data_IF_534772376657
#
_entry.id   IF_534772376657
#
_cell.length_a   1.000
_cell.length_b   1.000
_cell.length_c   1.000
_cell.angle_alpha   90.00
_cell.angle_beta   90.00
_cell.angle_gamma   90.00
#
_symmetry.space_group_name_H-M   'P 1'
#
loop_
_entity.id
_entity.type
_entity.pdbx_description
1 polymer ?
#
# COMPACT_ATOMS: atom_id res chain seq x y z
N UNK A 1 23.71 22.51 -16.24
CA UNK A 1 22.84 21.77 -15.53
C UNK A 1 22.43 21.19 -14.59
N UNK A 2 21.58 21.45 -13.86
CA UNK A 2 21.37 20.97 -12.24
C UNK A 2 21.16 19.43 -12.42
N UNK A 3 22.22 18.62 -11.52
CA UNK A 3 21.63 17.60 -11.77
C UNK A 3 21.02 16.83 -10.34
N UNK A 4 20.89 15.41 -11.07
CA UNK A 4 19.82 14.56 -9.10
C UNK A 4 20.33 12.73 -9.26
N UNK A 5 20.05 12.76 -8.10
CA UNK A 5 20.70 11.13 -8.04
C UNK A 5 19.20 10.35 -8.61
N UNK A 6 19.35 9.55 -8.61
CA UNK A 6 18.20 8.29 -8.91
C UNK A 6 18.54 7.14 -9.83
N UNK A 7 18.07 6.11 -8.74
CA UNK A 7 18.07 4.59 -8.79
C UNK A 7 17.06 4.06 -10.37
N UNK A 8 18.37 3.19 -11.14
CA UNK A 8 17.71 2.85 -12.46
C UNK A 8 17.92 1.69 -12.40
N UNK A 9 17.19 0.33 -12.79
CA UNK A 9 18.01 -0.41 -13.07
C UNK A 9 17.75 -0.49 -14.53
N UNK A 10 19.07 -1.11 -15.32
CA UNK A 10 19.69 -1.82 -16.37
C UNK A 10 18.76 -3.15 -17.10
N UNK A 11 18.33 -4.27 -16.23
CA UNK A 11 17.77 -5.06 -16.61
C UNK A 11 16.95 -5.59 -15.64
N UNK A 12 16.27 -7.19 -15.19
CA UNK A 12 15.82 -7.19 -13.98
C UNK A 12 16.87 -8.09 -13.01
N UNK A 13 16.47 -7.70 -11.39
CA UNK A 13 17.24 -8.54 -10.60
C UNK A 13 17.87 -7.15 -9.88
N UNK A 14 18.12 -7.56 -8.75
CA UNK A 14 19.33 -5.83 -7.80
C UNK A 14 20.43 -6.04 -8.06
N UNK A 15 21.08 -6.86 -8.71
CA UNK A 15 22.38 -6.47 -8.72
C UNK A 15 22.27 -5.49 -10.57
N UNK A 16 21.49 -5.25 -11.33
CA UNK A 16 21.36 -4.12 -11.95
C UNK A 16 20.62 -2.90 -11.40
N UNK A 17 20.81 -3.16 -10.04
CA UNK A 17 20.52 -1.87 -9.59
C UNK A 17 21.45 -0.55 -9.47
N UNK A 18 20.90 0.90 -9.91
CA UNK A 18 22.49 1.04 -9.83
C UNK A 18 22.13 2.93 -9.38
N UNK A 19 22.77 3.58 -8.84
CA UNK A 19 22.19 4.79 -8.79
C UNK A 19 23.20 5.61 -9.46
N UNK A 20 22.23 6.67 -9.90
CA UNK A 20 23.07 7.18 -10.90
C UNK A 20 22.86 8.97 -11.23
N UNK A 21 23.81 9.67 -11.33
CA UNK A 21 23.56 10.98 -11.78
C UNK A 21 22.88 10.88 -13.18
N UNK A 22 21.80 12.11 -13.01
CA UNK A 22 21.42 12.58 -14.40
C UNK A 22 20.49 13.93 -14.03
N UNK A 23 20.37 14.65 -15.17
CA UNK A 23 19.95 16.04 -15.19
C UNK A 23 18.45 16.07 -14.33
N UNK A 24 18.39 16.98 -13.57
CA UNK A 24 16.85 17.58 -13.26
C UNK A 24 15.79 17.53 -14.01
N UNK A 25 14.52 16.86 -14.45
CA UNK A 25 13.83 17.26 -15.35
C UNK A 25 13.04 18.12 -15.20
N UNK A 26 12.99 18.91 -16.36
CA UNK A 26 11.93 20.39 -16.44
C UNK A 26 10.45 19.71 -16.66
N UNK A 27 9.23 19.98 -16.06
CA UNK A 27 7.85 19.85 -16.21
C UNK A 27 7.25 20.05 -17.66
N UNK A 28 7.15 19.56 -18.33
CA UNK A 28 5.76 20.08 -19.45
C UNK A 28 4.95 20.61 -19.15
N UNK A 29 3.71 20.85 -20.14
CA UNK A 29 2.72 21.33 -19.91
C UNK A 29 1.63 20.02 -19.72
N UNK A 30 1.06 20.83 -18.36
CA UNK A 30 0.33 19.99 -17.12
C UNK A 30 1.06 18.86 -16.02
N UNK A 31 2.64 19.18 -16.40
CA UNK A 31 3.45 18.55 -15.03
C UNK A 31 3.63 19.30 -14.06
N UNK A 32 3.81 18.85 -12.87
CA UNK A 32 4.31 19.23 -11.80
C UNK A 32 5.59 18.84 -11.77
N UNK A 33 6.81 19.45 -11.81
CA UNK A 33 8.17 18.89 -10.97
C UNK A 33 7.98 19.23 -9.17
N UNK A 34 7.85 17.95 -8.56
CA UNK A 34 8.22 17.41 -7.18
C UNK A 34 9.66 17.16 -6.81
N UNK A 35 10.18 17.76 -6.09
CA UNK A 35 11.13 17.43 -5.19
C UNK A 35 11.09 16.44 -4.08
N UNK A 36 11.44 15.05 -4.09
CA UNK A 36 11.01 14.06 -2.90
C UNK A 36 11.66 14.58 -2.02
N UNK A 37 10.78 14.13 -0.94
CA UNK A 37 11.26 13.98 0.63
C UNK A 37 11.16 13.14 1.32
N UNK A 38 10.42 11.72 0.68
CA UNK A 38 10.18 10.65 0.97
C UNK A 38 9.66 9.73 0.20
N UNK A 39 9.93 8.34 0.02
CA UNK A 39 9.63 7.04 -0.75
C UNK A 39 9.63 6.03 -0.24
N UNK A 40 8.32 6.00 -0.35
CA UNK A 40 7.86 4.30 0.99
C UNK A 40 7.77 2.82 -0.36
N UNK A 41 8.88 1.96 0.61
CA UNK A 41 8.72 0.75 -0.31
C UNK A 41 7.84 0.10 -0.16
N UNK A 42 7.23 -0.90 -0.44
CA UNK A 42 6.11 -2.01 -1.08
C UNK A 42 6.60 -3.30 -1.43
N UNK A 43 6.18 -4.36 -0.79
CA UNK A 43 6.41 -5.73 -1.22
C UNK A 43 6.51 -5.95 -3.10
N UNK A 44 5.79 -5.29 -3.64
CA UNK A 44 5.13 -5.58 -5.20
C UNK A 44 6.65 -4.57 -5.87
N UNK A 45 7.76 -3.79 -5.20
CA UNK A 45 8.43 -2.96 -5.85
C UNK A 45 10.07 -4.22 -5.78
N UNK A 46 9.99 -4.60 -4.90
CA UNK A 46 10.71 -6.18 -4.87
C UNK A 46 10.23 -7.30 -5.86
N UNK A 47 9.07 -7.53 -6.11
CA UNK A 47 8.96 -8.38 -7.63
C UNK A 47 9.05 -7.98 -8.94
N UNK A 48 9.07 -6.16 -9.09
CA UNK A 48 9.15 -5.50 -10.09
C UNK A 48 10.27 -5.80 -10.07
N UNK A 49 11.38 -5.19 -9.15
CA UNK A 49 13.05 -5.23 -9.38
C UNK A 49 13.19 -6.71 -10.16
N UNK A 50 12.80 -8.16 -9.38
CA UNK A 50 13.48 -9.15 -9.60
C UNK A 50 13.07 -9.80 -10.89
N UNK A 51 11.69 -9.56 -11.32
CA UNK A 51 11.27 -10.59 -12.36
C UNK A 51 10.09 -9.66 -13.42
N UNK A 52 9.99 -8.10 -13.01
CA UNK A 52 8.85 -7.29 -13.68
C UNK A 52 7.21 -7.41 -12.94
N UNK A 53 7.15 -8.64 -12.56
CA UNK A 53 5.62 -8.89 -12.28
C UNK A 53 5.13 -9.22 -13.93
N UNK A 54 5.26 -9.98 -14.75
CA UNK A 54 4.80 -10.38 -15.93
C UNK A 54 4.48 -9.22 -17.16
N UNK A 55 5.28 -7.34 -15.99
CA UNK A 55 5.01 -6.45 -17.26
C UNK A 55 6.27 -6.54 -17.83
N UNK A 56 6.61 -5.57 -19.30
CA UNK A 56 6.89 -5.27 -19.98
C UNK A 56 7.71 -4.08 -19.78
N UNK A 57 9.10 -4.01 -19.02
CA UNK A 57 9.57 -2.76 -18.41
C UNK A 57 10.54 -1.92 -19.55
N UNK A 58 10.35 -1.01 -20.23
CA UNK A 58 11.51 -0.29 -20.76
C UNK A 58 12.68 0.29 -19.96
N UNK A 59 13.87 -0.50 -20.14
CA UNK A 59 15.04 0.13 -19.30
C UNK A 59 15.70 1.58 -20.37
N UNK A 60 16.17 2.35 -19.21
CA UNK A 60 16.75 2.25 -17.88
C UNK A 60 15.32 2.48 -17.45
N UNK A 61 14.64 1.77 -16.39
CA UNK A 61 13.80 1.91 -15.69
C UNK A 61 13.93 2.30 -13.79
N UNK A 62 13.23 2.90 -13.54
CA UNK A 62 13.08 3.66 -12.35
C UNK A 62 11.86 3.06 -11.58
N UNK A 63 12.08 2.36 -10.31
CA UNK A 63 11.43 1.32 -9.05
C UNK A 63 10.42 2.44 -8.23
N UNK A 64 9.99 1.71 -8.00
CA UNK A 64 8.69 2.54 -6.03
C UNK A 64 8.00 3.27 -7.30
N UNK A 65 7.00 3.16 -6.55
CA UNK A 65 5.49 3.92 -6.58
C UNK A 65 5.11 5.05 -5.60
N UNK A 66 5.53 4.72 -4.72
CA UNK A 66 4.98 6.09 -3.46
C UNK A 66 6.13 6.79 -2.88
N UNK A 67 5.37 8.47 -3.17
CA UNK A 67 6.30 9.25 -3.13
C UNK A 67 6.12 10.39 -2.60
N UNK A 68 6.29 11.02 -1.67
CA UNK A 68 5.79 12.39 -0.74
C UNK A 68 7.36 13.80 -0.97
N UNK A 69 6.59 14.81 -1.51
CA UNK A 69 7.38 16.28 -1.59
C UNK A 69 7.22 17.04 -2.01
N UNK A 70 7.84 18.23 -2.25
CA UNK A 70 7.01 19.71 -2.43
C UNK A 70 7.15 19.64 -3.81
N UNK A 71 5.97 20.29 -4.60
CA UNK A 71 5.94 21.11 -5.66
C UNK A 71 7.29 22.12 -6.13
N UNK A 72 8.44 21.82 -6.75
CA UNK A 72 9.26 22.81 -6.96
C UNK A 72 8.89 23.79 -7.94
N UNK A 73 8.10 23.71 -9.09
CA UNK A 73 8.25 23.94 -10.69
C UNK A 73 6.80 23.50 -11.34
N UNK A 74 6.45 24.09 -12.07
CA UNK A 74 5.33 23.70 -12.58
C UNK A 74 5.10 23.97 -13.76
N UNK A 75 4.82 23.73 -15.05
CA UNK A 75 4.28 23.55 -16.70
C UNK A 75 3.42 24.08 -16.50
N UNK A 76 3.27 24.75 -18.05
CA UNK A 76 2.21 25.54 -18.63
C UNK A 76 0.83 24.36 -18.15
N UNK A 77 -0.31 25.12 -18.32
CA UNK A 77 -1.56 24.40 -17.51
C UNK A 77 -1.65 23.89 -16.66
N UNK A 78 -1.11 23.69 -15.80
CA UNK A 78 -1.26 23.49 -14.16
C UNK A 78 -2.23 24.49 -13.42
N UNK A 79 -2.87 23.76 -12.54
CA UNK A 79 -4.06 24.19 -12.22
C UNK A 79 -4.15 24.10 -10.31
N UNK A 80 -4.26 22.50 -10.67
CA UNK A 80 -4.22 22.12 -8.90
C UNK A 80 -3.16 22.21 -8.14
N UNK A 81 -2.05 22.62 -8.07
CA UNK A 81 -0.98 22.53 -7.87
C UNK A 81 0.11 24.00 -7.77
N UNK A 82 0.73 24.64 -6.63
CA UNK A 82 1.82 25.89 -7.25
C UNK A 82 2.90 25.31 -6.25
N UNK A 83 4.39 25.99 -6.55
CA UNK A 83 5.52 25.47 -6.20
C UNK A 83 5.48 25.84 -4.80
N UNK A 84 5.63 24.69 -3.68
CA UNK A 84 5.39 24.73 -2.40
C UNK A 84 4.75 24.15 -1.96
N UNK A 85 3.58 23.51 -2.27
CA UNK A 85 2.62 22.81 -2.32
C UNK A 85 2.86 21.21 -1.93
N UNK A 86 2.33 20.91 -0.83
CA UNK A 86 3.15 19.42 -0.34
C UNK A 86 2.33 18.57 -1.22
N UNK A 87 2.93 17.17 -1.64
CA UNK A 87 1.63 16.30 -2.52
C UNK A 87 2.67 14.76 -2.29
N UNK A 88 1.54 13.77 -2.46
CA UNK A 88 1.92 12.21 -2.77
C UNK A 88 1.43 12.03 -3.75
N UNK A 89 2.20 11.02 -4.34
CA UNK A 89 1.49 10.28 -5.86
C UNK A 89 0.43 9.46 -5.23
N UNK A 90 -0.58 8.99 -6.89
CA UNK A 90 -1.30 7.80 -7.28
C UNK A 90 -0.32 7.05 -7.37
N UNK A 91 -0.98 5.73 -6.79
CA UNK A 91 -0.19 4.27 -7.02
C UNK A 91 -1.13 4.10 -8.48
N UNK A 92 -2.34 4.25 -9.00
CA UNK A 92 -3.25 3.91 -10.18
C UNK A 92 -3.50 5.39 -11.15
N UNK A 93 -2.04 6.04 -11.52
CA UNK A 93 -2.20 7.69 -12.10
C UNK A 93 -3.79 7.24 -12.82
N UNK A 94 -3.84 6.75 -13.36
CA UNK A 94 -5.13 6.67 -14.78
C UNK A 94 -6.53 6.59 -13.98
N UNK A 95 -6.63 5.78 -13.00
CA UNK A 95 -7.86 5.29 -12.18
C UNK A 95 -8.17 6.64 -11.49
N UNK A 96 -8.47 7.49 -11.80
CA UNK A 96 -9.48 9.28 -10.89
C UNK A 96 -10.16 8.78 -10.17
N UNK A 97 -11.86 8.16 -10.39
CA UNK A 97 -12.80 7.74 -9.46
C UNK A 97 -13.61 6.41 -10.10
N UNK A 98 -14.52 6.24 -9.79
CA UNK A 98 -15.34 4.53 -9.55
C UNK A 98 -15.06 3.47 -10.17
N UNK A 99 -15.41 3.08 -11.13
CA UNK A 99 -14.93 1.84 -12.26
C UNK A 99 -13.45 1.73 -12.97
N UNK A 100 -12.83 1.11 -12.45
CA UNK A 100 -10.97 0.99 -13.48
C UNK A 100 -11.68 0.67 -14.91
N UNK A 101 -10.31 1.43 -15.28
CA UNK A 101 -10.80 1.19 -16.63
C UNK A 101 -10.59 -0.02 -17.78
N UNK A 102 -10.42 -0.64 -18.34
CA UNK A 102 -10.29 -1.87 -19.70
C UNK A 102 -11.79 -2.87 -19.30
N UNK A 103 -11.02 -4.13 -19.99
CA UNK A 103 -12.08 -5.13 -20.46
C UNK A 103 -11.73 -6.79 -19.39
N UNK A 104 -12.73 -7.70 -19.39
CA UNK A 104 -12.41 -8.61 -19.42
C UNK A 104 -11.04 -9.48 -19.24
N UNK A 105 -10.50 -9.05 -20.61
CA UNK A 105 -9.27 -9.74 -21.42
C UNK A 105 -7.84 -8.39 -21.19
N UNK A 106 -8.34 -7.41 -20.98
CA UNK A 106 -7.21 -6.24 -20.69
C UNK A 106 -7.50 -5.38 -19.68
N UNK A 107 -7.26 -5.96 -18.26
CA UNK A 107 -7.11 -4.94 -17.49
C UNK A 107 -6.05 -3.77 -17.58
N UNK A 108 -6.60 -2.67 -16.78
CA UNK A 108 -5.91 -1.70 -16.42
C UNK A 108 -5.12 -1.81 -15.68
N UNK A 109 -3.57 -1.98 -15.58
CA UNK A 109 -2.46 -2.48 -14.58
C UNK A 109 -1.48 -1.26 -14.88
N UNK A 110 -1.96 -0.11 -15.40
CA UNK A 110 -1.13 1.21 -15.43
C UNK A 110 -0.71 1.57 -13.83
N UNK A 111 0.80 1.20 -13.50
CA UNK A 111 0.73 2.13 -12.08
C UNK A 111 2.70 2.70 -12.30
N UNK A 112 2.44 3.43 -11.16
CA UNK A 112 3.95 4.08 -11.15
C UNK A 112 4.88 3.17 -10.39
N UNK A 113 6.16 3.04 -10.89
CA UNK A 113 7.12 1.71 -10.52
C UNK A 113 6.36 0.55 -11.11
N UNK A 114 6.03 0.68 -11.94
CA UNK A 114 5.37 -0.72 -12.67
C UNK A 114 5.34 -0.22 -14.55
N UNK A 115 4.11 -0.03 -15.01
CA UNK A 115 3.59 0.06 -16.94
C UNK A 115 4.56 1.64 -16.26
N UNK A 116 4.65 2.76 -15.53
CA UNK A 116 5.27 4.09 -16.04
C UNK A 116 6.92 3.60 -15.09
N UNK A 117 7.50 4.81 -15.13
CA UNK A 117 8.39 5.14 -14.16
C UNK A 117 8.41 5.25 -13.14
N UNK A 118 9.07 4.83 -12.15
CA UNK A 118 8.89 5.36 -10.55
C UNK A 118 9.58 6.15 -10.10
N UNK A 119 9.69 6.55 -8.78
CA UNK A 119 9.71 7.50 -8.46
C UNK A 119 11.20 7.64 -7.38
N UNK A 120 12.06 6.57 -7.20
CA UNK A 120 12.81 6.20 -6.40
C UNK A 120 14.44 7.66 -7.22
N UNK A 121 13.68 8.85 -7.41
CA UNK A 121 14.89 9.99 -7.72
C UNK A 121 14.62 11.46 -6.92
N UNK A 122 15.48 11.67 -6.98
CA UNK A 122 15.30 13.19 -5.99
C UNK A 122 14.36 14.20 -6.54
N UNK A 123 14.38 14.31 -7.91
CA UNK A 123 12.65 15.03 -8.31
C UNK A 123 12.30 13.67 -9.31
N UNK A 124 10.66 14.40 -9.24
CA UNK A 124 10.14 13.50 -10.78
C UNK A 124 9.13 15.22 -11.23
N UNK A 125 8.89 14.77 -12.72
CA UNK A 125 8.28 15.36 -13.69
C UNK A 125 7.09 14.40 -13.99
N UNK A 126 5.78 14.95 -13.48
CA UNK A 126 4.49 13.99 -14.36
C UNK A 126 3.67 14.67 -13.89
N UNK A 127 2.32 14.31 -14.86
CA UNK A 127 0.91 14.94 -14.68
C UNK A 127 0.32 15.16 -13.41
N UNK A 128 0.24 16.60 -13.39
CA UNK A 128 -0.83 16.97 -12.07
C UNK A 128 -1.76 16.27 -11.16
N UNK A 129 -2.41 15.27 -12.58
CA UNK A 129 -3.27 14.41 -12.12
C UNK A 129 -2.50 13.40 -11.23
N UNK A 130 -1.35 13.13 -11.43
CA UNK A 130 -0.71 11.69 -10.84
C UNK A 130 -0.87 12.04 -9.27
N UNK A 131 -1.12 13.19 -8.70
CA UNK A 131 -0.69 13.91 -6.96
C UNK A 131 -2.06 14.00 -6.76
N UNK A 132 -1.86 14.01 -4.92
CA UNK A 132 -3.14 14.29 -4.48
C UNK A 132 -2.52 15.47 -3.51
N UNK A 133 -2.82 16.03 -3.08
CA UNK A 133 -2.46 17.17 -1.35
C UNK A 133 -1.66 16.21 -0.46
N UNK A 134 -0.98 16.31 0.20
CA UNK A 134 -0.69 15.30 1.33
C UNK A 134 -1.10 16.01 2.75
N UNK A 135 -1.51 15.06 3.52
CA UNK A 135 -2.27 15.41 4.89
C UNK A 135 -1.65 16.52 5.56
N UNK A 136 -2.13 17.19 6.06
CA UNK A 136 -1.59 18.21 6.94
C UNK A 136 -1.32 17.62 8.17
N UNK A 137 -1.71 16.52 8.99
CA UNK A 137 -1.20 15.93 10.22
C UNK A 137 0.24 15.22 10.16
N UNK A 138 0.59 14.87 9.35
CA UNK A 138 1.47 14.03 8.74
C UNK A 138 2.91 14.88 8.43
N UNK A 139 3.88 14.15 8.43
CA UNK A 139 5.55 15.02 8.01
C UNK A 139 5.38 13.76 6.40
N UNK A 140 6.28 14.30 5.50
CA UNK A 140 6.62 13.56 4.68
C UNK A 140 6.77 12.40 4.18
N UNK A 141 7.81 11.89 5.48
CA UNK A 141 7.70 10.75 5.68
C UNK A 141 6.20 9.47 5.82
N UNK A 142 5.77 10.23 6.58
CA UNK A 142 5.03 9.18 7.04
C UNK A 142 3.53 9.66 5.96
N UNK A 143 4.12 10.77 5.15
CA UNK A 143 3.02 10.82 3.86
C UNK A 143 2.90 9.86 2.60
N UNK A 144 4.00 9.34 2.56
CA UNK A 144 4.57 8.68 1.91
C UNK A 144 4.35 7.02 1.82
N UNK A 145 4.01 6.54 3.05
CA UNK A 145 3.23 5.14 3.07
C UNK A 145 2.20 5.11 2.97
N UNK A 146 1.15 6.77 2.47
CA UNK A 146 -0.22 6.16 2.10
C UNK A 146 -0.55 6.36 0.75
N UNK A 147 -0.36 6.34 -0.67
CA UNK A 147 -0.30 5.56 -1.62
C UNK A 147 -0.70 4.56 -1.97
N UNK A 148 0.19 3.29 -1.44
CA UNK A 148 -0.09 2.01 -2.05
C UNK A 148 -0.55 1.26 -0.83
N UNK A 149 -0.02 1.41 0.95
CA UNK A 149 -0.62 0.32 1.69
C UNK A 149 -1.80 1.33 2.20
N UNK A 150 -1.90 2.41 2.88
CA UNK A 150 -3.06 3.06 3.84
C UNK A 150 -4.19 3.11 2.46
N UNK A 151 -3.45 3.07 0.96
CA UNK A 151 -5.25 3.33 0.20
C UNK A 151 -5.85 2.23 0.53
N UNK A 152 -5.12 1.07 0.36
CA UNK A 152 -5.41 -0.48 -0.11
C UNK A 152 -6.47 -0.54 1.24
N UNK A 153 -5.78 -0.37 2.40
CA UNK A 153 -6.78 -1.09 3.61
C UNK A 153 -7.77 -0.08 3.66
N UNK A 154 -8.04 1.41 3.65
CA UNK A 154 -8.58 2.35 3.43
C UNK A 154 -9.98 1.70 1.97
N UNK A 155 -9.62 1.89 1.38
CA UNK A 155 -9.83 0.69 -0.41
C UNK A 155 -10.79 -0.23 0.25
N UNK A 156 -9.83 -1.10 0.99
CA UNK A 156 -10.79 -2.28 0.80
C UNK A 156 -11.75 -2.70 2.23
N UNK A 157 -11.62 -2.01 3.57
CA UNK A 157 -12.70 -1.63 4.79
C UNK A 157 -13.74 -0.90 4.51
N UNK A 158 -13.20 0.51 4.31
CA UNK A 158 -14.37 1.54 3.86
C UNK A 158 -15.07 1.91 2.48
N UNK A 159 -14.03 1.91 1.44
CA UNK A 159 -14.76 2.14 0.11
C UNK A 159 -15.27 1.25 -0.56
N UNK A 160 -15.00 -0.64 -0.28
CA UNK A 160 -15.32 -2.01 -0.66
C UNK A 160 -16.12 -2.25 0.34
N UNK A 161 -15.80 -2.61 1.64
CA UNK A 161 -15.97 -2.77 2.81
C UNK A 161 -16.98 -2.27 3.38
N UNK A 162 -17.39 -1.01 3.69
CA UNK A 162 -18.72 -0.45 4.39
C UNK A 162 -18.40 -0.80 5.98
N UNK A 163 -16.99 -0.44 6.26
CA UNK A 163 -16.95 -0.84 7.84
C UNK A 163 -17.67 -0.09 8.68
N UNK A 164 -18.63 -0.66 9.19
CA UNK A 164 -19.50 -0.10 10.71
C UNK A 164 -18.90 -0.35 11.83
N UNK A 165 -19.29 0.74 12.55
CA UNK A 165 -18.84 0.50 14.04
C UNK A 165 -19.40 -0.65 14.46
N UNK A 166 -18.52 -1.36 15.51
CA UNK A 166 -19.06 -2.68 16.27
C UNK A 166 -19.31 -3.85 15.37
N UNK A 167 -18.69 -3.72 14.14
CA UNK A 167 -18.38 -4.76 13.25
C UNK A 167 -16.69 -5.71 13.68
N UNK A 168 -16.33 -6.49 13.53
CA UNK A 168 -14.96 -7.19 13.94
C UNK A 168 -13.85 -7.15 12.55
N UNK A 169 -12.72 -6.60 12.57
CA UNK A 169 -12.03 -7.17 11.67
C UNK A 169 -10.19 -7.73 11.87
N UNK A 170 -10.09 -8.76 10.71
CA UNK A 170 -8.97 -9.05 11.10
C UNK A 170 -7.95 -8.88 10.06
N UNK A 171 -6.61 -8.70 10.24
CA UNK A 171 -5.59 -8.06 9.73
C UNK A 171 -4.72 -9.20 9.74
N UNK A 172 -3.81 -10.08 8.49
CA UNK A 172 -3.08 -11.06 8.68
C UNK A 172 -1.93 -10.00 8.82
N UNK A 173 -0.59 -10.14 9.63
CA UNK A 173 0.24 -10.35 9.50
C UNK A 173 0.36 -8.28 10.43
N UNK A 174 1.46 -7.73 10.24
CA UNK A 174 1.98 -6.41 10.68
C UNK A 174 2.99 -6.09 9.98
N UNK A 175 2.66 -5.70 8.34
CA UNK A 175 3.65 -5.52 7.64
C UNK A 175 2.44 -4.04 7.50
N UNK A 176 2.76 -3.08 6.18
CA UNK A 176 1.98 -2.17 5.93
C UNK A 176 0.70 -1.96 5.75
N UNK A 177 0.51 -2.82 4.88
CA UNK A 177 -1.13 -2.58 4.46
C UNK A 177 -1.96 -3.44 5.72
N UNK A 178 -1.42 -4.13 7.15
CA UNK A 178 -2.09 -4.83 8.05
C UNK A 178 -2.11 -3.51 8.99
N UNK A 179 -0.99 -2.82 9.59
CA UNK A 179 -0.94 -2.00 10.17
C UNK A 179 -1.91 -0.67 10.00
N UNK A 180 -1.82 -0.15 8.81
CA UNK A 180 -3.12 0.46 8.13
C UNK A 180 -4.19 -0.03 8.55
N UNK A 181 -4.77 -1.05 7.92
CA UNK A 181 -5.82 -1.52 8.35
C UNK A 181 -6.31 -2.00 9.69
N UNK A 182 -5.23 -1.61 11.05
CA UNK A 182 -5.89 -1.62 12.18
C UNK A 182 -5.74 -0.78 12.72
N UNK A 183 -5.64 0.32 12.64
CA UNK A 183 -5.57 1.92 12.65
C UNK A 183 -6.84 1.91 12.25
N UNK A 184 -7.31 1.79 11.06
CA UNK A 184 -8.37 2.61 10.60
C UNK A 184 -9.39 1.90 10.77
N UNK A 185 -9.71 0.31 10.98
CA UNK A 185 -10.51 -0.51 11.62
C UNK A 185 -10.81 0.17 13.25
N UNK A 186 -9.95 0.54 14.03
CA UNK A 186 -9.79 0.96 15.29
C UNK A 186 -10.53 2.58 15.31
N UNK A 187 -10.34 3.06 14.28
CA UNK A 187 -10.77 4.85 14.12
C UNK A 187 -12.38 4.70 13.63
N UNK A 188 -12.34 3.43 13.40
CA UNK A 188 -14.10 2.97 12.58
C UNK A 188 -14.52 2.87 14.26
N UNK A 189 -14.24 2.58 15.12
CA UNK A 189 -14.77 1.57 16.16
C UNK A 189 -15.38 -0.16 16.39
N UNK A 190 -14.31 -0.76 15.32
CA UNK A 190 -14.54 -2.26 14.92
C UNK A 190 -13.36 -2.91 16.03
N UNK A 191 -13.37 -3.88 16.80
CA UNK A 191 -12.91 -4.73 17.40
C UNK A 191 -11.97 -4.97 16.19
N UNK A 192 -10.72 -5.42 16.75
CA UNK A 192 -9.65 -5.54 15.63
C UNK A 192 -8.64 -6.79 16.29
N UNK A 193 -8.50 -7.71 15.47
CA UNK A 193 -7.82 -8.85 15.30
C UNK A 193 -6.84 -9.38 14.81
N UNK A 194 -5.46 -9.30 14.81
CA UNK A 194 -4.13 -8.89 14.45
C UNK A 194 -3.60 -10.67 14.53
N UNK A 195 -2.91 -11.37 13.09
CA UNK A 195 -1.91 -12.79 13.13
C UNK A 195 -0.51 -12.26 13.27
N UNK A 196 -0.10 -12.56 14.08
CA UNK A 196 1.64 -13.06 13.39
C UNK A 196 2.28 -14.27 14.29
N UNK A 197 3.18 -14.39 13.79
CA UNK A 197 3.96 -15.87 14.39
C UNK A 197 4.95 -15.19 15.37
N UNK A 198 5.06 -13.83 15.62
CA UNK A 198 6.14 -13.27 16.05
C UNK A 198 5.25 -12.62 17.65
N UNK A 199 6.02 -12.75 18.76
CA UNK A 199 5.03 -12.58 20.12
C UNK A 199 5.64 -10.84 20.20
N UNK A 200 6.71 -10.59 20.20
CA UNK A 200 7.29 -9.08 19.99
C UNK A 200 6.02 -8.47 18.91
N UNK A 201 6.12 -8.64 17.79
CA UNK A 201 5.12 -7.90 17.00
C UNK A 201 3.79 -8.03 17.39
N UNK A 202 3.00 -8.82 17.95
CA UNK A 202 1.80 -9.35 18.75
C UNK A 202 1.63 -8.27 20.16
N UNK A 203 2.44 -7.77 20.53
CA UNK A 203 2.64 -7.44 21.76
C UNK A 203 2.80 -5.55 20.97
N UNK A 204 3.69 -5.37 20.06
CA UNK A 204 3.61 -3.89 19.98
C UNK A 204 1.95 -4.10 18.74
N UNK A 205 1.37 -4.76 17.96
CA UNK A 205 -0.05 -4.48 17.70
C UNK A 205 -1.22 -4.24 18.77
N UNK A 206 -0.56 -4.70 19.92
CA UNK A 206 -1.90 -4.69 21.12
C UNK A 206 -1.72 -3.26 21.68
N UNK A 207 0.10 -2.56 21.51
CA UNK A 207 0.27 -1.27 21.58
C UNK A 207 -0.16 -0.15 20.57
N UNK A 208 -0.28 -0.97 19.35
CA UNK A 208 -0.99 -0.05 18.34
C UNK A 208 -3.19 -0.09 18.68
N UNK A 209 -3.03 -0.60 19.65
CA UNK A 209 -5.09 -0.94 20.04
C UNK A 209 -5.38 -1.97 18.98
N UNK A 210 -5.03 -3.24 18.49
CA UNK A 210 -5.28 -4.64 18.81
C UNK A 210 -6.15 -5.04 19.76
N UNK A 211 -7.21 -5.39 19.36
CA UNK A 211 -7.82 -5.93 20.91
C UNK A 211 -7.37 -6.96 21.25
N UNK A 212 -7.11 -8.16 20.17
CA UNK A 212 -6.70 -9.56 20.20
C UNK A 212 -5.53 -9.35 19.26
N UNK A 213 -4.40 -10.04 19.41
CA UNK A 213 -3.00 -10.03 18.98
C UNK A 213 -3.02 -11.83 18.90
N UNK A 214 -3.05 -12.66 18.28
CA UNK A 214 -3.34 -14.24 17.85
C UNK A 214 -2.25 -14.62 16.96
N UNK A 215 -1.91 -16.24 17.69
CA UNK A 215 -0.65 -16.92 16.82
C UNK A 215 -1.32 -16.78 15.55
N UNK A 216 -0.29 -16.73 14.12
CA UNK A 216 -0.73 -17.18 13.20
C UNK A 216 -0.74 -18.50 12.92
N UNK A 217 -0.20 -19.69 14.00
CA UNK A 217 -0.76 -20.97 14.01
C UNK A 217 -2.00 -21.07 14.65
N UNK A 218 -3.12 -21.75 14.23
CA UNK A 218 -4.56 -22.31 14.61
C UNK A 218 -5.29 -20.34 15.24
N UNK A 219 -5.11 -19.68 14.47
CA UNK A 219 -5.48 -18.53 14.31
C UNK A 219 -7.21 -18.12 14.05
N UNK A 220 -7.70 -19.93 13.00
CA UNK A 220 -8.83 -19.79 12.52
C UNK A 220 -10.05 -19.93 14.34
N UNK A 221 -9.40 -21.38 14.75
CA UNK A 221 -10.00 -21.98 16.01
C UNK A 221 -9.94 -20.71 17.51
N UNK A 222 -8.55 -20.00 17.23
CA UNK A 222 -8.14 -19.02 17.86
C UNK A 222 -9.31 -17.79 17.83
N UNK A 223 -9.72 -17.77 16.67
CA UNK A 223 -11.22 -17.11 16.68
C UNK A 223 -12.43 -17.02 16.52
N UNK A 224 -12.80 -18.57 16.53
CA UNK A 224 -13.61 -19.31 16.82
C UNK A 224 -14.03 -18.98 18.90
N UNK A 225 -12.95 -19.38 19.44
CA UNK A 225 -13.09 -19.01 20.61
C UNK A 225 -13.35 -17.76 21.23
N UNK A 226 -12.76 -16.73 20.57
CA UNK A 226 -12.78 -15.32 20.82
C UNK A 226 -14.31 -14.68 20.71
N UNK A 227 -14.57 -15.18 19.32
CA UNK A 227 -15.78 -14.42 18.89
C UNK A 227 -17.01 -15.30 19.43
N UNK A 228 -17.20 -16.10 20.04
CA UNK A 228 -17.95 -17.12 20.56
C UNK A 228 -18.49 -18.26 19.32
N UNK A 229 -17.72 -18.43 18.43
CA UNK A 229 -18.26 -18.84 16.90
C UNK A 229 -18.60 -18.23 16.19
N UNK A 230 -19.12 -16.86 16.72
CA UNK A 230 -19.12 -15.75 15.48
C UNK A 230 -18.21 -15.63 13.99
N UNK A 231 -17.36 -15.67 14.48
CA UNK A 231 -16.30 -15.34 13.54
C UNK A 231 -15.81 -13.83 13.04
N UNK A 232 -15.80 -13.50 12.05
CA UNK A 232 -15.43 -11.99 11.82
C UNK A 232 -15.67 -11.81 10.05
N UNK A 233 -16.37 -10.32 10.71
CA UNK A 233 -17.08 -9.33 9.52
C UNK A 233 -15.75 -9.48 8.63
N UNK A 234 -14.65 -9.07 8.63
CA UNK A 234 -14.22 -8.20 7.40
C UNK A 234 -12.79 -8.80 7.69
N UNK A 235 -11.82 -9.61 6.97
CA UNK A 235 -10.81 -10.08 7.22
C UNK A 235 -9.96 -9.74 5.61
N UNK A 236 -8.97 -8.91 5.81
CA UNK A 236 -7.57 -8.53 5.18
C UNK A 236 -7.12 -9.65 5.01
N UNK A 237 -7.19 -10.70 3.81
CA UNK A 237 -6.26 -11.45 3.66
C UNK A 237 -5.32 -10.80 2.50
N UNK A 238 -3.69 -11.48 2.98
CA UNK A 238 -2.50 -10.38 2.87
C UNK A 238 -1.42 -11.27 2.63
N UNK A 239 -1.92 -12.82 2.52
CA UNK A 239 -0.84 -14.29 2.25
C UNK A 239 -0.84 -14.63 1.13
N UNK A 240 -2.12 -14.92 0.33
CA UNK A 240 -2.81 -15.49 -0.96
C UNK A 240 -2.60 -17.05 -0.57
N UNK A 241 -2.26 -17.71 -1.69
CA UNK A 241 -2.59 -19.08 -1.71
C UNK A 241 -3.44 -19.75 -0.93
N UNK A 242 -3.33 -21.11 -0.43
CA UNK A 242 -4.08 -21.69 0.33
C UNK A 242 -4.39 -21.33 1.83
N UNK A 243 -4.47 -19.71 1.48
CA UNK A 243 -4.99 -18.81 3.16
C UNK A 243 -6.20 -18.39 3.11
N UNK A 244 -6.78 -18.20 1.54
CA UNK A 244 -8.14 -17.98 1.11
C UNK A 244 -9.21 -18.70 2.08
N UNK A 245 -8.75 -20.32 1.70
CA UNK A 245 -9.58 -21.45 2.81
C UNK A 245 -9.88 -21.15 4.13
N UNK A 246 -8.43 -21.00 5.03
CA UNK A 246 -8.54 -20.79 6.35
C UNK A 246 -9.49 -19.07 6.52
N UNK A 247 -9.41 -18.36 5.88
CA UNK A 247 -10.03 -17.19 5.38
C UNK A 247 -11.94 -16.67 5.66
N UNK A 248 -12.39 -17.94 4.85
CA UNK A 248 -13.99 -18.35 4.49
C UNK A 248 -14.36 -19.23 5.84
N UNK A 249 -12.92 -20.46 6.51
CA UNK A 249 -13.39 -21.04 7.66
C UNK A 249 -13.80 -20.04 8.41
N UNK A 250 -13.00 -18.69 9.16
CA UNK A 250 -13.09 -17.85 9.99
C UNK A 250 -13.96 -16.60 9.43
N UNK A 251 -14.82 -16.38 8.27
CA UNK A 251 -15.48 -15.16 7.91
C UNK A 251 -16.69 -15.54 9.00
N UNK A 252 -17.25 -14.53 9.27
CA UNK A 252 -18.87 -14.42 9.63
C UNK A 252 -19.76 -15.29 8.19
N UNK A 253 -21.21 -15.19 8.86
CA UNK A 253 -22.07 -14.92 8.03
C UNK A 253 -22.44 -13.74 7.44
N UNK A 254 -22.41 -13.50 6.05
CA UNK A 254 -22.56 -12.37 5.38
C UNK A 254 -21.59 -11.35 5.49
N UNK A 255 -19.92 -12.06 5.95
CA UNK A 255 -18.95 -11.39 6.24
C UNK A 255 -17.95 -11.73 4.92
N UNK A 256 -16.95 -10.90 4.87
CA UNK A 256 -16.35 -10.63 3.51
C UNK A 256 -14.79 -10.55 3.55
N UNK A 257 -14.16 -10.98 2.48
CA UNK A 257 -13.10 -11.23 2.98
C UNK A 257 -12.30 -10.78 1.31
N UNK A 258 -11.18 -9.70 2.18
CA UNK A 258 -10.86 -8.65 1.15
C UNK A 258 -9.38 -9.25 0.74
N UNK A 259 -9.15 -9.72 -0.74
CA UNK A 259 -7.90 -10.51 -1.42
C UNK A 259 -7.02 -9.37 -1.86
N UNK A 260 -6.03 -9.24 -0.91
CA UNK A 260 -4.75 -8.36 -1.38
C UNK A 260 -3.56 -9.18 -2.00
N UNK A 261 -2.72 -9.71 -1.30
CA UNK A 261 -1.83 -10.64 -0.87
C UNK A 261 -1.39 -11.44 -2.06
N UNK A 262 -0.48 -11.84 -2.12
CA UNK A 262 -0.12 -12.84 -2.94
C UNK A 262 1.03 -13.72 -2.43
N UNK A 263 1.50 -13.44 -1.12
CA UNK A 263 3.01 -13.86 -0.64
C UNK A 263 3.58 -15.57 -1.09
N UNK A 264 2.15 -16.25 -0.88
CA UNK A 264 2.28 -17.75 -0.65
C UNK A 264 1.54 -17.99 -2.37
N UNK A 265 1.94 -17.53 -2.95
CA UNK A 265 0.75 -17.69 -4.38
C UNK A 265 -0.32 -17.12 -5.27
N UNK A 266 -0.19 -16.95 -5.73
CA UNK A 266 -1.54 -16.46 -7.23
C UNK A 266 -2.33 -17.47 -7.62
N UNK A 267 -2.54 -18.51 -7.04
CA UNK A 267 -3.47 -19.82 -7.33
C UNK A 267 -3.93 -19.63 -5.62
N UNK A 268 -5.51 -19.24 -5.55
CA UNK A 268 -6.65 -19.55 -4.62
C UNK A 268 -7.42 -20.88 -4.35
N UNK A 269 -7.37 -21.37 -3.55
CA UNK A 269 -8.07 -22.73 -3.45
C UNK A 269 -9.11 -22.69 -2.11
N UNK A 270 -10.51 -22.90 -2.13
CA UNK A 270 -11.39 -23.10 -0.58
C UNK A 270 -12.33 -23.47 -1.04
N UNK A 271 -12.63 -24.58 -0.38
CA UNK A 271 -14.25 -25.36 -0.28
C UNK A 271 -15.46 -23.89 -0.88
N UNK A 272 -15.61 -24.64 -1.40
CA UNK A 272 -17.14 -23.53 -2.25
C UNK A 272 -18.16 -23.46 -0.68
N UNK A 273 -18.38 -24.92 -0.02
CA UNK A 273 -19.43 -24.63 0.90
C UNK A 273 -19.61 -23.64 1.94
N UNK A 274 -17.85 -23.42 2.50
CA UNK A 274 -17.59 -22.18 3.16
C UNK A 274 -18.01 -21.13 2.84
N UNK A 275 -18.30 -20.45 1.29
CA UNK A 275 -18.34 -19.61 0.55
C UNK A 275 -20.29 -19.40 0.95
N UNK A 276 -20.77 -20.42 0.38
CA UNK A 276 -22.11 -20.49 0.10
C UNK A 276 -23.25 -20.52 1.18
N UNK A 277 -22.83 -21.34 2.27
CA UNK A 277 -23.82 -21.74 3.40
C UNK A 277 -23.46 -20.11 4.16
N UNK A 278 -21.96 -19.55 3.85
CA UNK A 278 -22.10 -17.77 4.95
C UNK A 278 -22.26 -17.18 4.07
N UNK A 279 -22.85 -17.18 2.81
CA UNK A 279 -23.53 -15.68 2.31
C UNK A 279 -22.08 -15.11 1.55
N UNK A 280 -21.23 -15.50 1.72
CA UNK A 280 -19.44 -14.42 2.36
C UNK A 280 -19.14 -13.88 1.09
N UNK A 281 -18.64 -12.94 0.89
CA UNK A 281 -18.10 -12.00 -0.10
C UNK A 281 -16.73 -12.39 -0.37
N UNK A 282 -16.39 -12.73 -1.22
CA UNK A 282 -14.72 -12.71 -1.77
C UNK A 282 -14.44 -11.89 -2.93
N UNK A 283 -13.64 -10.92 -2.58
CA UNK A 283 -13.11 -9.23 -3.23
C UNK A 283 -11.58 -9.49 -3.40
N UNK A 284 -11.31 -9.12 -4.90
CA UNK A 284 -10.04 -8.69 -5.27
C UNK A 284 -10.02 -7.48 -4.45
N UNK A 285 -8.70 -6.78 -4.27
CA UNK A 285 -8.58 -5.56 -3.98
C UNK A 285 -6.92 -4.93 -4.27
N UNK A 286 -7.04 -4.16 -5.51
CA UNK A 286 -6.02 -3.69 -6.07
C UNK A 286 -5.77 -1.69 -5.79
N UNK A 287 -5.35 -1.81 -4.56
CA UNK A 287 -4.66 -0.84 -3.79
C UNK A 287 -6.32 0.29 -3.75
N UNK A 288 -6.64 1.05 -4.90
CA UNK A 288 -7.71 1.93 -4.65
C UNK A 288 -7.68 3.54 -6.02
N UNK A 289 -8.63 4.01 -6.41
CA UNK A 289 -7.75 5.22 -7.21
C UNK A 289 -7.82 6.72 -6.44
N UNK A 290 -8.03 7.57 -7.09
CA UNK A 290 -7.22 8.86 -6.83
C UNK A 290 -7.86 9.59 -5.78
N UNK A 291 -9.48 9.45 -5.97
CA UNK A 291 -10.29 9.82 -5.20
C UNK A 291 -10.23 9.63 -3.37
N UNK A 292 -10.17 8.25 -3.82
CA UNK A 292 -10.07 7.16 -2.36
C UNK A 292 -8.85 7.46 -1.89
N UNK A 293 -7.79 8.10 -2.23
CA UNK A 293 -6.52 8.53 -1.54
C UNK A 293 -6.84 9.59 -1.20
N UNK A 294 -7.62 10.90 -1.79
CA UNK A 294 -8.54 12.04 -1.19
C UNK A 294 -9.05 12.07 -0.29
N UNK A 295 -10.00 11.24 -0.34
CA UNK A 295 -11.00 10.69 1.07
C UNK A 295 -9.88 10.14 2.08
N UNK A 296 -8.79 9.33 1.93
CA UNK A 296 -8.19 9.29 3.21
C UNK A 296 -7.12 9.99 3.34
N UNK A 297 -6.86 11.45 2.83
CA UNK A 297 -6.11 11.98 3.14
C UNK A 297 -6.71 12.72 4.26
N UNK A 298 -8.05 13.35 3.73
CA UNK A 298 -8.74 13.88 4.84
C UNK A 298 -9.08 13.22 6.06
N UNK A 299 -9.34 11.90 6.44
CA UNK A 299 -9.55 10.90 7.31
C UNK A 299 -8.43 10.98 7.99
N UNK A 300 -7.14 10.75 7.38
CA UNK A 300 -6.10 10.88 8.65
C UNK A 300 -6.16 12.43 8.89
N UNK A 301 -6.44 13.15 8.73
CA UNK A 301 -6.60 14.31 9.51
C UNK A 301 -7.09 14.59 10.57
N UNK A 302 -8.24 14.13 10.26
CA UNK A 302 -9.59 13.96 11.41
C UNK A 302 -9.25 12.68 12.34
N UNK A 303 -8.92 11.58 12.20
CA UNK A 303 -8.81 10.57 12.79
C UNK A 303 -7.15 10.78 13.70
N UNK A 304 -6.29 11.78 13.29
CA UNK A 304 -4.73 11.81 13.96
C UNK A 304 -4.48 10.33 13.79
N UNK A 305 -4.61 9.54 12.87
CA UNK A 305 -4.00 8.55 12.32
C UNK A 305 -2.52 8.90 11.87
N UNK A 306 -1.09 7.67 12.54
CA UNK A 306 0.14 7.82 12.62
C UNK A 306 0.51 6.78 11.60
N UNK A 307 1.06 6.96 10.65
CA UNK A 307 1.90 5.56 10.02
C UNK A 307 2.84 4.96 10.86
N UNK A 308 3.13 3.84 10.76
CA UNK A 308 4.22 3.12 11.43
C UNK A 308 5.19 2.72 10.78
N UNK A 309 6.46 3.30 10.92
CA UNK A 309 7.91 3.71 10.26
C UNK A 309 8.41 2.69 10.97
N UNK A 310 8.76 1.57 10.46
CA UNK A 310 9.82 0.29 11.15
C UNK A 310 11.17 1.32 10.80
N UNK A 311 11.72 1.42 9.83
CA UNK A 311 12.78 2.02 9.47
C UNK A 311 13.02 3.13 8.59
N UNK A 312 13.80 4.27 8.99
CA UNK A 312 14.37 5.20 7.89
C UNK A 312 15.58 4.46 7.13
N UNK A 313 15.86 5.00 6.04
CA UNK A 313 17.31 4.70 5.22
C UNK A 313 17.28 5.67 4.35
N UNK A 314 18.56 6.30 3.98
CA UNK A 314 19.00 7.31 3.47
C UNK A 314 18.95 6.47 1.44
N UNK A 315 18.76 7.76 0.50
CA UNK A 315 18.95 7.24 -1.24
C UNK A 315 19.88 6.13 -1.35
N UNK A 316 20.98 6.16 -0.82
CA UNK A 316 22.49 5.29 -1.14
C UNK A 316 21.96 3.85 -0.29
N UNK A 317 21.02 3.52 0.41
CA UNK A 317 20.93 3.25 1.05
C UNK A 317 19.56 1.89 0.85
N UNK A 318 19.36 2.18 -0.33
CA UNK A 318 18.15 1.63 -1.17
C UNK A 318 18.39 -0.05 -1.32
N UNK A 319 19.64 -0.61 -1.50
CA UNK A 319 19.85 -1.97 -1.14
C UNK A 319 19.40 -2.82 -0.13
N UNK A 320 20.39 -2.25 0.97
CA UNK A 320 19.90 -2.85 2.78
C UNK A 320 18.46 -2.35 2.82
N UNK A 321 17.62 -1.41 2.70
CA UNK A 321 16.39 -1.05 3.00
C UNK A 321 14.78 -2.83 1.94
N UNK A 322 15.79 -3.10 0.49
CA UNK A 322 14.83 -3.83 0.28
C UNK A 322 15.39 -5.32 0.41
N UNK A 323 16.59 -5.10 1.34
CA UNK A 323 16.82 -6.72 2.24
C UNK A 323 16.31 -6.85 3.36
N UNK A 324 15.74 -5.56 4.22
CA UNK A 324 14.85 -5.56 5.23
C UNK A 324 13.91 -5.36 4.94
N UNK A 325 12.73 -5.34 4.39
CA UNK A 325 11.98 -5.41 3.37
C UNK A 325 11.17 -6.88 3.39
N UNK A 326 12.47 -7.45 2.37
CA UNK A 326 12.08 -9.11 2.61
C UNK A 326 12.28 -9.86 4.29
N UNK A 327 12.14 -9.51 5.04
CA UNK A 327 12.38 -9.94 6.34
C UNK A 327 11.46 -9.59 7.16
N UNK A 328 10.52 -9.14 6.30
CA UNK A 328 9.18 -8.80 7.29
C UNK A 328 9.13 -7.83 7.84
N UNK A 329 9.34 -6.14 7.75
CA UNK A 329 9.59 -4.81 8.73
C UNK A 329 8.05 -5.18 9.90
N UNK A 330 7.88 -4.37 10.76
CA UNK A 330 6.38 -3.92 11.14
C UNK A 330 6.28 -2.88 10.49
N UNK A 331 5.29 -2.67 9.93
CA UNK A 331 4.68 -1.23 8.99
C UNK A 331 6.13 -1.08 7.75
N UNK A 332 5.98 0.00 7.81
CA UNK A 332 6.72 0.35 6.34
C UNK A 332 8.05 0.76 6.46
N UNK A 333 8.87 0.93 5.48
CA UNK A 333 10.11 1.33 5.24
C UNK A 333 9.89 2.43 3.88
N UNK A 334 10.91 3.57 4.47
CA UNK A 334 10.79 4.35 3.78
C UNK A 334 12.29 5.30 3.90
N UNK A 335 12.70 5.66 2.32
CA UNK A 335 13.78 6.26 1.71
C UNK A 335 13.57 7.62 1.86
N UNK A 336 14.69 8.33 2.87
CA UNK A 336 14.43 9.71 3.00
C UNK A 336 15.50 10.57 2.02
N UNK A 337 15.02 11.45 1.63
CA UNK A 337 15.63 12.64 0.45
C UNK A 337 16.64 13.53 1.05
N UNK A 338 17.72 13.87 1.23
CA UNK A 338 18.29 14.94 2.31
C UNK A 338 18.75 16.12 0.81
#
# INVERSE_FOLDING_TARGET
MTTMRRWDLSGFGRGSLQLKQVPVPEPGPGQVLVKAAAAALNYRDTLVIEHGMGLALDFPFTPASDLAGTVAAIGDGVTRFRPGDRVITTFFPGWVDGRSAGSAKTVDATTLGGAHQGVLAEYVALPEEWFVAAPRSLDLAEASTLPCAGLTAWFALVERGQLRAGQSVLVQGTGGVALFGLQIAKAHGAEVFVTSASEDKRERARALGADHAIDRDGWVEAVYRLTADRGIDHILELVGGAHLAKALEAVAVDGRVSVIGVIEGYDLSAAAMNLLLKSATVQGIRVGHRRALEDLVRAVDVMKLKPVIDRHYTLEEVPAALNHLDRGPFGKIVITFD
#
